data_IF_477800310798
#
_entry.id   IF_477800310798
#
_cell.length_a   1.000
_cell.length_b   1.000
_cell.length_c   1.000
_cell.angle_alpha   90.00
_cell.angle_beta   90.00
_cell.angle_gamma   90.00
#
_symmetry.space_group_name_H-M   'P 1'
#
loop_
_entity.id
_entity.type
_entity.pdbx_description
1 polymer ?
#
# COMPACT_ATOMS: atom_id res chain seq x y z
N UNK A 1 17.81 -5.76 5.45
CA UNK A 1 17.33 -5.69 3.87
C UNK A 1 16.66 -7.05 3.56
N UNK A 2 15.88 -7.48 2.97
CA UNK A 2 15.57 -8.65 2.09
C UNK A 2 15.85 -8.25 0.66
N UNK A 3 16.60 -8.64 -0.35
CA UNK A 3 16.83 -8.52 -1.64
C UNK A 3 16.46 -9.57 -2.29
N UNK A 4 15.73 -9.36 -3.63
CA UNK A 4 15.25 -10.18 -4.35
C UNK A 4 16.79 -10.39 -6.04
N UNK A 5 17.41 -10.74 -5.26
CA UNK A 5 18.41 -10.75 -6.22
C UNK A 5 18.92 -9.82 -7.23
N UNK A 6 19.16 -8.71 -6.84
CA UNK A 6 18.86 -6.96 -7.59
C UNK A 6 20.81 -7.41 -7.95
N UNK A 7 20.91 -6.23 -8.83
CA UNK A 7 22.38 -6.86 -10.20
C UNK A 7 22.43 -4.67 -10.11
N UNK A 8 21.96 -4.79 -9.61
CA UNK A 8 22.64 -2.83 -10.12
C UNK A 8 23.30 -2.24 -8.48
N UNK A 9 24.04 -3.17 -7.62
CA UNK A 9 24.69 -2.76 -6.68
C UNK A 9 24.56 -2.41 -5.52
N UNK A 10 22.99 -2.32 -5.29
CA UNK A 10 21.87 -2.42 -4.08
C UNK A 10 22.50 -2.97 -2.62
N UNK A 11 22.60 -4.43 -2.87
CA UNK A 11 23.35 -5.28 -2.23
C UNK A 11 24.83 -4.85 -0.88
N UNK A 12 25.47 -4.14 -2.48
CA UNK A 12 26.94 -4.55 -1.50
C UNK A 12 27.02 -3.03 -1.03
N UNK A 13 26.24 -1.97 -1.61
CA UNK A 13 25.62 -0.64 -1.09
C UNK A 13 25.21 -1.00 0.52
N UNK A 14 24.25 -1.81 0.84
CA UNK A 14 23.24 -2.03 2.02
C UNK A 14 24.49 -2.61 3.23
N UNK A 15 25.32 -3.59 2.90
CA UNK A 15 26.43 -4.67 3.59
C UNK A 15 27.52 -3.77 4.02
N UNK A 16 27.99 -2.58 2.53
CA UNK A 16 29.13 -1.28 3.60
C UNK A 16 28.52 -0.52 4.60
N UNK A 17 27.45 -0.33 4.87
CA UNK A 17 26.73 0.23 5.65
C UNK A 17 26.40 -0.74 6.93
N UNK A 18 26.11 -1.68 6.86
CA UNK A 18 26.78 -3.07 7.80
C UNK A 18 24.95 -3.21 7.79
N UNK A 19 24.41 -3.23 7.03
CA UNK A 19 22.66 -3.70 6.90
C UNK A 19 22.91 -5.51 6.70
N UNK A 20 22.35 -5.96 7.55
CA UNK A 20 21.78 -7.60 7.06
C UNK A 20 20.79 -7.57 5.93
N UNK A 21 21.81 -8.75 4.86
CA UNK A 21 20.76 -8.83 3.65
C UNK A 21 20.93 -9.84 3.41
N UNK A 22 19.22 -10.12 3.39
CA UNK A 22 18.49 -11.53 3.28
C UNK A 22 18.17 -11.64 1.60
N UNK A 23 18.91 -12.81 1.14
CA UNK A 23 18.82 -12.29 -0.47
C UNK A 23 18.03 -14.17 -0.78
N UNK A 24 16.73 -13.42 -1.50
CA UNK A 24 15.70 -14.12 -2.32
C UNK A 24 15.91 -14.25 -3.32
N UNK A 25 15.36 -15.35 -3.92
CA UNK A 25 15.24 -15.66 -5.55
C UNK A 25 14.29 -14.31 -6.33
N UNK A 26 14.49 -13.92 -7.11
CA UNK A 26 13.01 -13.09 -7.89
C UNK A 26 12.07 -13.87 -8.25
N UNK A 27 11.75 -14.74 -8.46
CA UNK A 27 10.99 -15.59 -8.77
C UNK A 27 9.49 -15.81 -7.43
N UNK A 28 10.77 -16.01 -6.30
CA UNK A 28 9.96 -16.34 -4.75
C UNK A 28 9.29 -14.85 -4.13
N UNK A 29 9.86 -13.79 -4.72
CA UNK A 29 9.57 -12.86 -4.30
C UNK A 29 7.80 -12.70 -3.73
N UNK A 30 7.25 -12.25 -3.47
CA UNK A 30 5.56 -11.59 -3.32
C UNK A 30 5.92 -11.09 -1.95
N UNK A 31 4.99 -9.86 -2.40
CA UNK A 31 4.83 -8.19 -1.15
C UNK A 31 4.42 -8.87 0.30
N UNK A 32 3.67 -9.55 0.11
CA UNK A 32 3.16 -10.04 2.01
C UNK A 32 3.81 -11.54 2.59
N UNK A 33 4.58 -12.47 1.36
CA UNK A 33 5.34 -13.60 1.80
C UNK A 33 6.70 -13.15 2.30
N UNK A 34 7.38 -11.98 1.31
CA UNK A 34 8.42 -11.47 1.85
C UNK A 34 8.64 -10.72 3.21
N UNK A 35 7.60 -10.36 3.19
CA UNK A 35 7.51 -9.11 4.28
C UNK A 35 6.94 -9.86 5.92
N UNK A 36 6.39 -11.24 5.41
CA UNK A 36 5.81 -12.49 6.42
C UNK A 36 7.20 -13.10 6.92
N UNK A 37 7.92 -13.12 6.05
CA UNK A 37 9.11 -13.82 6.21
C UNK A 37 10.12 -13.47 6.86
N UNK A 38 10.66 -12.30 6.85
CA UNK A 38 11.32 -10.89 7.16
C UNK A 38 10.92 -10.78 8.91
N UNK A 39 9.44 -10.57 9.12
CA UNK A 39 9.05 -10.60 9.93
C UNK A 39 9.36 -12.07 10.90
N UNK A 40 9.15 -12.81 10.51
CA UNK A 40 8.86 -14.40 11.27
C UNK A 40 10.66 -14.35 12.09
N UNK A 41 11.51 -14.02 10.49
CA UNK A 41 13.03 -14.62 10.92
C UNK A 41 13.87 -13.10 11.60
N UNK A 42 13.69 -11.95 11.72
CA UNK A 42 14.44 -10.72 12.49
C UNK A 42 13.34 -10.07 13.22
N UNK A 43 12.43 -10.34 13.78
CA UNK A 43 11.35 -9.41 14.78
C UNK A 43 10.38 -10.06 15.63
N UNK A 44 11.27 -11.13 16.11
CA UNK A 44 11.22 -12.39 17.21
C UNK A 44 10.85 -11.49 18.61
N UNK A 45 11.83 -10.75 18.81
CA UNK A 45 11.61 -10.37 19.95
C UNK A 45 11.80 -8.51 20.07
N UNK A 46 11.17 -7.69 18.40
CA UNK A 46 11.27 -6.79 18.61
C UNK A 46 9.52 -6.41 19.17
N UNK A 47 9.70 -4.88 19.35
CA UNK A 47 8.38 -4.21 19.58
C UNK A 47 7.69 -4.14 18.71
N UNK A 48 8.72 -3.18 17.39
CA UNK A 48 7.78 -2.47 16.46
C UNK A 48 8.67 -3.18 15.52
N UNK A 49 8.27 -3.16 14.35
CA UNK A 49 8.48 -3.59 12.89
C UNK A 49 8.35 -2.48 11.88
N UNK A 50 9.40 -1.60 10.94
CA UNK A 50 8.91 -0.63 10.33
C UNK A 50 9.25 -1.46 8.85
N UNK A 51 7.96 -0.81 7.74
CA UNK A 51 8.46 -1.34 6.88
C UNK A 51 8.84 0.53 5.52
N UNK A 52 9.89 -0.24 5.02
CA UNK A 52 10.17 0.81 3.49
C UNK A 52 10.27 0.14 2.46
N UNK A 53 9.84 0.80 1.31
CA UNK A 53 10.46 -0.07 0.09
C UNK A 53 11.26 0.72 -0.36
N UNK A 54 12.38 0.49 -1.38
CA UNK A 54 13.55 0.69 -2.04
C UNK A 54 13.20 2.44 -2.52
N UNK A 55 11.91 2.38 -3.08
CA UNK A 55 11.47 3.68 -4.14
C UNK A 55 11.20 4.70 -2.82
N UNK A 56 11.17 4.13 -1.55
CA UNK A 56 10.88 5.35 -0.69
C UNK A 56 12.03 5.78 -0.03
N UNK A 57 12.22 7.29 -0.29
CA UNK A 57 13.38 8.20 0.53
C UNK A 57 12.79 8.94 2.08
N UNK A 58 13.50 8.80 2.97
CA UNK A 58 13.12 9.07 4.41
C UNK A 58 13.34 10.47 4.25
N UNK A 59 12.40 11.81 4.59
CA UNK A 59 12.41 13.24 3.85
C UNK A 59 12.80 13.85 5.07
N UNK A 60 13.12 13.64 6.12
CA UNK A 60 13.42 13.86 7.61
C UNK A 60 14.12 13.25 8.33
N UNK A 61 15.63 13.84 8.71
CA UNK A 61 16.03 12.67 9.91
C UNK A 61 15.19 12.23 11.04
N UNK A 62 14.41 13.38 11.21
CA UNK A 62 13.54 12.74 13.10
C UNK A 62 12.25 12.08 12.05
N UNK A 63 12.07 11.57 10.45
CA UNK A 63 10.34 11.13 10.41
C UNK A 63 10.52 9.69 11.21
N UNK A 64 11.57 8.77 10.96
CA UNK A 64 11.15 7.72 11.88
C UNK A 64 10.99 7.24 12.85
N UNK A 65 11.58 8.87 13.95
CA UNK A 65 11.29 8.69 15.41
C UNK A 65 9.49 9.63 14.98
N UNK A 66 9.13 10.14 14.35
CA UNK A 66 8.00 10.48 14.23
C UNK A 66 7.02 9.46 13.96
N UNK A 67 7.13 8.70 13.13
CA UNK A 67 6.68 7.49 12.60
C UNK A 67 6.18 6.32 13.77
N UNK A 68 7.29 6.20 14.80
CA UNK A 68 7.20 5.37 16.16
C UNK A 68 6.25 5.92 17.33
N UNK A 69 6.67 7.19 17.18
CA UNK A 69 6.30 7.54 18.60
C UNK A 69 4.65 7.54 18.92
N UNK A 70 3.37 7.03 17.59
CA UNK A 70 2.27 6.76 18.67
C UNK A 70 2.11 5.43 19.06
N UNK A 71 3.27 4.49 19.20
CA UNK A 71 3.09 3.25 19.75
C UNK A 71 3.61 3.14 21.23
N UNK A 72 3.78 4.63 21.80
CA UNK A 72 3.67 5.17 23.10
C UNK A 72 2.30 4.61 23.65
N UNK A 73 1.65 4.50 22.66
CA UNK A 73 -0.09 4.31 23.29
C UNK A 73 -0.55 2.49 23.02
N UNK A 74 -0.58 1.93 23.76
CA UNK A 74 -0.52 0.61 24.07
C UNK A 74 -1.85 -0.09 22.81
N UNK A 75 -2.42 0.89 22.82
CA UNK A 75 -4.01 0.42 22.10
C UNK A 75 -3.75 0.44 20.24
N UNK A 76 -2.18 1.32 19.97
CA UNK A 76 -2.21 1.58 18.62
C UNK A 76 -1.20 0.32 17.83
N UNK A 77 -1.93 -0.39 16.82
CA UNK A 77 -1.26 -1.46 16.24
C UNK A 77 -0.88 -1.30 15.26
N UNK A 78 -0.88 -0.44 14.30
CA UNK A 78 0.15 0.03 13.65
C UNK A 78 0.15 1.60 12.75
N UNK A 79 0.72 2.13 12.24
CA UNK A 79 1.49 3.59 11.78
C UNK A 79 2.05 3.70 10.14
N UNK A 80 1.26 4.76 9.65
CA UNK A 80 2.00 5.14 8.51
C UNK A 80 2.38 6.31 8.44
N UNK A 81 3.24 6.80 7.70
CA UNK A 81 3.67 8.00 7.19
C UNK A 81 3.44 8.85 6.09
N UNK A 82 3.66 9.94 5.86
CA UNK A 82 2.84 10.53 5.08
C UNK A 82 3.94 10.33 3.51
N UNK A 83 3.41 10.03 2.63
CA UNK A 83 4.20 10.21 1.52
C UNK A 83 4.12 11.16 0.33
N UNK A 84 5.05 11.95 0.02
CA UNK A 84 4.89 13.19 -0.79
C UNK A 84 5.67 12.34 -2.11
N UNK A 85 5.03 13.46 -3.15
CA UNK A 85 5.49 13.45 -4.24
C UNK A 85 6.94 13.75 -4.75
N UNK A 86 7.43 12.74 -5.13
CA UNK A 86 9.53 13.44 -5.31
C UNK A 86 9.06 14.25 -6.21
N UNK A 87 10.53 14.89 -5.87
CA UNK A 87 10.49 16.36 -6.89
C UNK A 87 10.56 15.83 -8.26
N UNK A 88 9.50 16.84 -9.48
CA UNK A 88 9.84 16.10 -10.55
C UNK A 88 8.31 15.60 -10.89
N UNK A 89 7.88 15.00 -10.13
CA UNK A 89 6.38 14.34 -10.29
C UNK A 89 5.45 15.11 -10.57
N UNK A 90 4.78 14.44 -11.87
CA UNK A 90 3.74 14.68 -12.61
C UNK A 90 2.58 15.45 -11.63
N UNK A 91 1.55 15.84 -12.46
CA UNK A 91 0.50 16.84 -11.69
C UNK A 91 -0.77 15.40 -11.29
N UNK A 92 -1.21 14.44 -11.91
CA UNK A 92 -1.67 13.70 -11.90
C UNK A 92 -1.19 13.13 -10.66
N UNK A 93 0.59 12.40 -10.92
CA UNK A 93 0.63 11.51 -9.49
C UNK A 93 0.85 12.70 -8.20
N UNK A 94 0.97 13.92 -8.63
CA UNK A 94 1.29 14.63 -7.08
C UNK A 94 -0.13 14.68 -6.71
N UNK A 95 -1.18 15.07 -7.43
CA UNK A 95 -2.94 14.78 -7.08
C UNK A 95 -2.99 13.53 -5.51
N UNK A 96 -2.18 12.10 -6.84
CA UNK A 96 -2.71 11.12 -5.95
C UNK A 96 -1.69 10.93 -4.48
N UNK A 97 -0.93 11.94 -4.46
CA UNK A 97 -0.11 11.83 -3.36
C UNK A 97 -1.73 12.58 -2.55
N UNK A 98 -1.44 13.80 -2.40
CA UNK A 98 -1.91 14.73 -2.16
C UNK A 98 -3.25 14.44 -1.42
N UNK A 99 -3.91 13.38 -1.94
CA UNK A 99 -5.05 13.02 -1.84
C UNK A 99 -5.42 12.07 -0.57
N UNK A 100 -3.98 10.74 -0.47
CA UNK A 100 -4.21 10.08 0.05
C UNK A 100 -3.34 10.17 1.29
N UNK A 101 -2.76 11.23 1.50
CA UNK A 101 -1.70 11.52 2.68
C UNK A 101 -1.99 13.08 2.91
N UNK A 102 -2.92 13.56 3.08
CA UNK A 102 -3.21 14.82 3.80
C UNK A 102 -2.44 15.36 4.83
N UNK A 103 -1.69 16.41 4.96
CA UNK A 103 -1.16 17.20 5.90
C UNK A 103 -1.97 17.32 6.87
N UNK A 104 -2.92 16.33 7.68
CA UNK A 104 -3.56 16.61 9.09
C UNK A 104 -3.19 14.69 9.12
N UNK A 105 -2.85 14.74 10.40
CA UNK A 105 -2.71 13.55 11.20
C UNK A 105 -4.23 12.81 11.92
N UNK A 106 -4.38 11.24 11.20
CA UNK A 106 -5.61 11.16 12.34
C UNK A 106 -4.96 9.92 12.58
N UNK A 107 -5.96 9.52 13.82
CA UNK A 107 -6.21 7.88 14.53
C UNK A 107 -7.29 7.92 13.80
N UNK A 108 -7.30 6.33 13.78
CA UNK A 108 -8.46 5.59 12.69
C UNK A 108 -8.60 4.39 14.03
N UNK A 109 -9.93 3.83 14.69
CA UNK A 109 -10.45 3.43 15.27
C UNK A 109 -11.84 2.31 14.62
N UNK A 110 -12.34 1.29 15.71
CA UNK A 110 -13.66 0.65 14.81
C UNK A 110 -14.63 1.90 14.74
N UNK A 111 -14.33 2.57 15.50
CA UNK A 111 -15.62 3.66 15.46
C UNK A 111 -15.77 4.60 14.32
N UNK A 112 -14.93 4.93 13.84
CA UNK A 112 -14.71 5.63 12.66
C UNK A 112 -14.64 4.72 11.46
N UNK A 113 -15.07 3.63 11.39
CA UNK A 113 -15.31 2.79 10.07
C UNK A 113 -16.66 3.86 9.45
N UNK A 114 -17.44 3.84 9.89
CA UNK A 114 -19.05 4.09 9.74
C UNK A 114 -18.83 5.51 8.77
N UNK A 115 -17.70 6.20 9.56
CA UNK A 115 -17.60 7.59 8.32
C UNK A 115 -16.72 7.61 7.68
N UNK A 116 -15.56 7.03 7.50
CA UNK A 116 -14.50 6.77 6.49
C UNK A 116 -14.55 5.49 5.67
N UNK A 117 -15.85 4.54 5.68
CA UNK A 117 -15.86 3.26 5.13
C UNK A 117 -14.40 2.79 4.88
N UNK A 118 -14.16 1.95 3.52
CA UNK A 118 -13.03 1.37 3.20
C UNK A 118 -11.84 1.51 3.43
N UNK A 119 -12.07 3.37 3.52
CA UNK A 119 -10.45 4.16 3.55
C UNK A 119 -9.79 4.44 5.29
N UNK A 120 -10.97 3.53 6.12
CA UNK A 120 -10.07 3.77 7.20
C UNK A 120 -9.26 2.75 7.27
N UNK A 121 -9.41 1.44 6.79
CA UNK A 121 -8.63 0.16 6.41
C UNK A 121 -7.15 0.93 5.40
N UNK A 122 -7.43 1.83 5.13
CA UNK A 122 -5.82 2.29 3.99
C UNK A 122 -4.69 2.36 4.78
N UNK A 123 -3.60 1.80 4.20
CA UNK A 123 -2.30 1.73 5.04
C UNK A 123 -1.31 1.52 4.07
N UNK A 124 0.13 2.20 4.18
CA UNK A 124 1.15 1.66 3.05
C UNK A 124 2.34 1.20 3.99
N UNK A 125 2.69 -0.30 3.25
CA UNK A 125 3.98 -0.48 3.49
C UNK A 125 5.12 -0.16 3.13
N UNK A 126 4.96 1.24 2.30
CA UNK A 126 6.04 1.94 1.61
C UNK A 126 6.60 3.10 3.04
N UNK A 127 6.22 2.76 3.33
CA UNK A 127 6.22 3.64 4.86
C UNK A 127 5.40 3.88 5.65
N UNK A 128 5.15 2.75 6.74
CA UNK A 128 4.72 1.89 7.76
C UNK A 128 5.33 1.16 8.64
N UNK A 129 4.78 1.51 10.07
CA UNK A 129 5.44 0.10 10.92
C UNK A 129 4.35 -0.13 11.84
N UNK A 130 4.31 -1.41 12.52
CA UNK A 130 3.63 -2.52 12.81
C UNK A 130 4.26 -2.89 14.44
N UNK A 131 3.31 -2.96 15.50
CA UNK A 131 3.39 -3.16 16.81
C UNK A 131 3.28 -5.02 16.82
N UNK A 132 4.74 -5.52 16.90
CA UNK A 132 4.35 -6.91 16.28
C UNK A 132 3.74 -7.52 17.55
N UNK A 133 3.74 -7.79 18.45
CA UNK A 133 2.55 -8.54 19.42
C UNK A 133 1.04 -8.23 18.60
N UNK A 134 0.83 -7.10 17.89
CA UNK A 134 -0.70 -6.52 17.55
C UNK A 134 -0.91 -7.49 16.36
N UNK A 135 0.66 -7.60 15.22
CA UNK A 135 0.75 -8.06 14.15
C UNK A 135 0.52 -9.79 14.22
N UNK A 136 0.71 -9.97 14.76
CA UNK A 136 0.92 -11.50 15.47
C UNK A 136 -0.51 -12.03 15.98
N UNK A 137 -1.37 -11.32 17.04
CA UNK A 137 -2.24 -11.36 17.03
C UNK A 137 -3.39 -11.20 16.13
N UNK A 138 -3.43 -11.02 15.18
CA UNK A 138 -3.90 -10.70 14.00
C UNK A 138 -3.70 -11.75 12.48
N UNK A 139 -3.02 -12.75 13.04
CA UNK A 139 -2.27 -13.66 11.99
C UNK A 139 -1.39 -13.02 10.90
N UNK A 140 -0.32 -11.97 11.51
CA UNK A 140 0.46 -11.59 10.64
C UNK A 140 0.05 -11.01 9.23
N UNK A 141 1.19 -11.09 8.44
CA UNK A 141 1.01 -10.56 6.62
C UNK A 141 0.75 -11.69 6.00
N UNK A 142 -0.46 -11.61 5.26
CA UNK A 142 -0.95 -12.52 4.76
C UNK A 142 0.00 -13.11 3.49
N UNK A 143 0.35 -14.06 3.04
CA UNK A 143 1.48 -14.26 2.16
C UNK A 143 0.88 -14.82 0.80
N UNK A 144 -0.24 -15.08 0.85
CA UNK A 144 -1.11 -15.40 -0.32
C UNK A 144 -1.84 -14.65 -1.05
N UNK A 145 -2.04 -13.11 -0.41
CA UNK A 145 -2.75 -11.85 -0.94
C UNK A 145 -1.78 -11.34 -2.77
N UNK A 146 -2.61 -11.58 -3.30
CA UNK A 146 -2.13 -11.00 -4.86
C UNK A 146 -1.11 -9.03 -4.91
N UNK A 147 -1.73 -8.17 -3.67
CA UNK A 147 -1.59 -7.10 -3.54
C UNK A 147 -2.71 -6.46 -2.02
N UNK A 148 -2.02 -5.62 -1.62
CA UNK A 148 -2.80 -4.70 -0.83
C UNK A 148 -3.26 -5.43 0.66
N UNK A 149 -1.81 -6.48 1.01
CA UNK A 149 -1.54 -6.74 2.31
C UNK A 149 -1.33 -6.10 3.95
N UNK A 150 -1.02 -4.24 3.16
CA UNK A 150 -1.09 -3.75 4.14
C UNK A 150 -2.38 -3.34 4.75
N UNK A 151 -3.28 -3.24 3.65
CA UNK A 151 -4.90 -2.83 3.84
C UNK A 151 -5.65 -3.92 4.14
N UNK A 152 -5.00 -4.82 4.28
CA UNK A 152 -5.59 -6.34 4.70
C UNK A 152 -5.50 -6.38 6.45
N UNK A 153 -4.14 -6.40 6.59
CA UNK A 153 -3.55 -6.26 8.30
C UNK A 153 -4.29 -4.95 8.78
N UNK A 154 -4.57 -3.96 7.96
CA UNK A 154 -5.25 -2.77 8.51
C UNK A 154 -6.32 -2.89 9.52
N UNK A 155 -7.31 -3.52 8.14
CA UNK A 155 -8.47 -3.75 8.05
C UNK A 155 -8.90 -5.22 9.28
N UNK A 156 -8.04 -6.05 9.65
CA UNK A 156 -8.19 -6.58 10.72
C UNK A 156 -7.51 -6.39 12.19
N UNK A 157 -6.39 -5.49 12.03
CA UNK A 157 -6.55 -4.50 13.49
C UNK A 157 -7.16 -3.89 13.49
N UNK A 158 -7.94 -2.64 12.95
CA UNK A 158 -9.45 -2.33 13.00
C UNK A 158 -10.36 -3.18 13.51
N UNK A 159 -10.45 -4.28 13.01
CA UNK A 159 -11.74 -5.15 13.37
C UNK A 159 -11.21 -5.94 14.86
N UNK A 160 -9.76 -5.94 15.49
CA UNK A 160 -9.62 -6.32 16.69
C UNK A 160 -9.57 -5.41 17.44
N UNK A 161 -9.99 -4.23 17.45
CA UNK A 161 -10.05 -3.22 18.15
C UNK A 161 -8.83 -2.20 17.95
N UNK A 162 -7.69 -2.62 17.68
CA UNK A 162 -6.61 -2.21 17.19
C UNK A 162 -6.65 -0.85 16.45
N UNK A 163 -6.30 0.68 17.24
CA UNK A 163 -5.60 1.66 16.58
C UNK A 163 -5.00 1.57 15.19
N UNK A 164 -4.83 2.50 14.32
CA UNK A 164 -4.47 2.35 13.16
C UNK A 164 -4.05 4.27 13.16
N UNK A 165 -2.52 4.89 13.33
CA UNK A 165 -2.48 6.01 13.55
C UNK A 165 -1.93 6.84 11.57
N UNK A 166 -2.29 7.59 11.27
CA UNK A 166 -1.58 8.34 10.30
C UNK A 166 -0.85 9.48 10.66
N UNK A 167 -0.10 9.21 10.64
CA UNK A 167 1.55 10.58 11.00
C UNK A 167 1.89 11.37 10.05
N UNK A 168 1.26 12.47 9.75
CA UNK A 168 1.85 13.51 8.45
C UNK A 168 2.84 14.08 9.31
N UNK A 169 3.03 13.98 10.15
CA UNK A 169 4.87 14.70 10.05
C UNK A 169 5.89 13.37 10.13
N UNK A 170 5.84 12.18 10.01
CA UNK A 170 6.56 11.20 9.18
C UNK A 170 6.75 11.54 8.01
N UNK A 171 7.62 12.16 7.45
CA UNK A 171 7.42 12.23 6.08
C UNK A 171 8.72 11.21 5.24
N UNK A 172 7.81 10.67 4.20
CA UNK A 172 8.79 9.92 3.43
C UNK A 172 8.48 10.31 1.76
N UNK A 173 9.81 10.54 0.82
CA UNK A 173 9.19 10.88 -0.89
C UNK A 173 8.75 9.66 -0.98
N UNK A 174 8.06 9.31 -1.94
CA UNK A 174 7.52 7.87 -2.68
C UNK A 174 6.40 8.35 -3.75
N UNK A 175 6.83 8.02 -5.03
CA UNK A 175 5.80 8.43 -5.71
C UNK A 175 6.07 7.38 -7.06
N UNK A 176 5.02 7.48 -8.02
CA UNK A 176 5.51 6.17 -9.38
C UNK A 176 4.36 6.81 -10.35
N UNK A 177 5.35 7.23 -11.67
CA UNK A 177 4.38 7.52 -12.79
C UNK A 177 4.42 6.25 -13.70
N UNK A 178 2.97 6.02 -13.38
CA UNK A 178 2.53 4.96 -14.17
C UNK A 178 2.13 5.03 -15.12
N UNK A 179 2.84 4.42 -16.28
CA UNK A 179 2.39 4.13 -17.95
C UNK A 179 0.22 3.49 -17.55
N UNK A 180 -0.13 3.74 -18.87
CA UNK A 180 -1.60 3.20 -18.66
C UNK A 180 -1.86 1.91 -18.41
N UNK A 181 -0.95 0.78 -18.84
CA UNK A 181 -0.58 -0.66 -18.87
C UNK A 181 -0.50 -0.63 -17.46
N UNK A 182 0.30 0.05 -16.67
CA UNK A 182 0.88 -0.49 -14.99
C UNK A 182 -0.39 0.35 -14.29
N UNK A 183 -0.82 0.99 -14.89
CA UNK A 183 -1.73 1.76 -13.93
C UNK A 183 -3.49 0.56 -13.75
N UNK A 184 -3.33 0.04 -15.39
CA UNK A 184 -4.44 -1.06 -15.44
C UNK A 184 -4.05 -2.26 -15.16
N UNK A 185 -3.25 -2.67 -15.09
CA UNK A 185 -2.80 -3.85 -13.89
C UNK A 185 -2.89 -3.81 -12.49
N UNK A 186 -2.55 -3.00 -12.20
CA UNK A 186 -2.31 -2.19 -10.80
C UNK A 186 -4.10 -2.75 -10.26
N UNK A 187 -5.03 -1.74 -11.17
CA UNK A 187 -5.95 -1.97 -10.56
C UNK A 187 -6.91 -2.89 -10.88
N UNK A 188 -6.42 -3.83 -11.97
CA UNK A 188 -7.27 -4.97 -11.93
C UNK A 188 -6.87 -6.08 -11.25
N UNK A 189 -5.44 -5.94 -10.53
CA UNK A 189 -5.31 -6.45 -9.21
C UNK A 189 -5.99 -6.10 -7.97
N UNK A 190 -6.43 -4.87 -7.49
CA UNK A 190 -7.05 -4.37 -6.68
C UNK A 190 -8.52 -4.60 -6.60
N UNK A 191 -9.08 -5.31 -7.94
CA UNK A 191 -10.24 -5.48 -8.01
C UNK A 191 -10.37 -7.48 -8.05
N UNK A 192 -8.84 -7.64 -7.93
CA UNK A 192 -9.08 -8.93 -7.52
C UNK A 192 -8.90 -9.51 -6.44
N UNK A 193 -8.18 -8.59 -5.50
CA UNK A 193 -8.46 -8.72 -4.27
C UNK A 193 -9.23 -8.42 -3.56
N UNK A 194 -10.16 -7.25 -3.53
CA UNK A 194 -11.35 -7.19 -2.94
C UNK A 194 -12.16 -8.28 -3.88
N UNK A 195 -12.41 -8.88 -4.59
CA UNK A 195 -13.27 -9.80 -5.30
C UNK A 195 -12.82 -11.30 -4.10
N UNK A 196 -11.81 -11.52 -3.82
CA UNK A 196 -11.15 -12.75 -2.71
C UNK A 196 -11.33 -12.16 -1.31
N UNK A 197 -11.26 -11.13 -0.49
CA UNK A 197 -11.73 -10.71 0.55
C UNK A 197 -12.99 -9.93 0.54
N UNK A 198 -14.33 -10.42 0.29
CA UNK A 198 -15.32 -9.59 0.41
C UNK A 198 -15.63 -9.09 1.81
N UNK A 199 -15.57 -9.83 2.69
CA UNK A 199 -15.83 -9.28 4.28
C UNK A 199 -15.00 -8.13 4.80
N UNK A 200 -13.80 -7.31 3.24
CA UNK A 200 -13.67 -6.16 3.34
C UNK A 200 -14.58 -4.79 3.53
N UNK A 201 -15.35 -5.40 2.09
CA UNK A 201 -16.50 -4.38 1.69
C UNK A 201 -18.15 -4.67 2.83
N UNK A 202 -17.87 -6.07 2.88
CA UNK A 202 -18.97 -5.71 3.68
C UNK A 202 -18.61 -5.26 5.41
N UNK A 203 -17.96 -5.40 5.84
CA UNK A 203 -17.45 -4.59 6.75
C UNK A 203 -17.18 -2.94 7.21
N UNK A 204 -16.55 -2.60 5.92
CA UNK A 204 -16.08 -1.28 5.46
C UNK A 204 -16.80 -0.38 4.54
N UNK A 205 -17.67 -1.09 4.27
CA UNK A 205 -18.28 -0.30 2.78
C UNK A 205 -17.70 -0.55 1.24
N UNK A 206 -18.43 0.26 0.37
CA UNK A 206 -17.90 -0.15 -0.78
C UNK A 206 -16.90 1.34 -1.26
N UNK A 207 -15.97 0.65 -2.27
CA UNK A 207 -15.07 1.85 -2.65
C UNK A 207 -15.40 2.97 -3.86
N UNK A 208 -16.54 2.54 -3.77
CA UNK A 208 -17.15 3.86 -5.20
C UNK A 208 -17.32 5.09 -4.68
N UNK A 209 -17.94 5.38 -3.20
CA UNK A 209 -18.12 6.83 -3.11
C UNK A 209 -16.48 7.58 -2.69
N UNK A 210 -15.06 6.84 -2.43
CA UNK A 210 -13.83 6.97 -2.43
C UNK A 210 -13.50 8.00 -3.50
N UNK A 211 -13.83 6.79 -4.54
CA UNK A 211 -13.19 6.87 -6.28
C UNK A 211 -14.09 8.03 -7.12
N UNK A 212 -15.48 8.38 -6.38
CA UNK A 212 -15.87 9.83 -6.67
C UNK A 212 -15.30 11.08 -6.14
N UNK A 213 -14.88 10.39 -4.88
CA UNK A 213 -13.80 11.53 -3.82
C UNK A 213 -12.71 11.84 -4.81
N UNK A 214 -12.35 10.69 -5.55
CA UNK A 214 -10.84 10.77 -5.53
C UNK A 214 -11.32 11.71 -7.18
N UNK A 215 -11.98 11.52 -7.89
CA UNK A 215 -12.12 12.05 -9.24
C UNK A 215 -12.41 13.61 -9.20
N UNK A 216 -13.33 13.92 -8.20
CA UNK A 216 -13.84 14.87 -8.10
C UNK A 216 -12.22 15.87 -7.19
N UNK A 217 -11.81 15.92 -6.36
CA UNK A 217 -10.57 16.26 -5.85
C UNK A 217 -9.34 16.58 -7.18
N UNK A 218 -9.35 15.31 -7.68
CA UNK A 218 -8.31 15.33 -9.43
C UNK A 218 -8.87 16.53 -10.03
N UNK A 219 -9.99 16.74 -10.80
CA UNK A 219 -10.22 17.65 -11.18
C UNK A 219 -10.23 18.83 -10.93
N UNK A 220 -10.53 19.17 -10.07
CA UNK A 220 -10.44 20.30 -8.69
C UNK A 220 -8.91 20.92 -9.13
N UNK A 221 -8.47 20.00 -8.44
CA UNK A 221 -6.63 20.41 -8.35
C UNK A 221 -5.84 20.46 -9.59
N UNK A 222 -6.44 19.65 -10.92
CA UNK A 222 -6.21 20.19 -12.38
C UNK A 222 -6.40 21.35 -12.71
N UNK A 223 -7.69 21.88 -12.49
CA UNK A 223 -8.01 22.84 -13.47
C UNK A 223 -7.34 24.47 -12.72
N UNK A 224 -6.52 24.40 -11.36
CA UNK A 224 -5.69 24.70 -11.06
C UNK A 224 -4.66 25.07 -11.55
N UNK A 225 -4.24 23.62 -11.32
CA UNK A 225 -2.34 23.32 -12.03
C UNK A 225 -1.56 23.06 -12.68
N UNK A 226 -2.75 22.43 -13.75
CA UNK A 226 -2.03 21.83 -15.42
C UNK A 226 -3.60 21.64 -15.84
N UNK A 227 -4.71 22.35 -16.10
CA UNK A 227 -5.82 22.16 -16.71
C UNK A 227 -5.52 21.46 -18.42
N UNK A 228 -4.77 21.08 -18.86
CA UNK A 228 -4.38 20.56 -20.46
C UNK A 228 -4.14 19.34 -19.86
N UNK A 229 -4.39 18.59 -18.77
CA UNK A 229 -3.85 17.18 -17.93
C UNK A 229 -5.22 16.68 -17.60
N UNK A 230 -6.23 16.97 -17.57
CA UNK A 230 -7.60 16.58 -16.85
C UNK A 230 -8.34 15.52 -18.44
N UNK A 231 -8.08 16.06 -19.44
CA UNK A 231 -8.55 14.81 -20.90
C UNK A 231 -8.06 13.42 -20.24
N UNK A 232 -6.83 13.42 -20.18
CA UNK A 232 -5.37 12.44 -19.71
C UNK A 232 -6.16 11.51 -18.50
N UNK A 233 -6.13 12.28 -17.46
CA UNK A 233 -6.53 12.26 -15.91
C UNK A 233 -8.07 11.77 -16.14
N UNK A 234 -8.80 12.18 -16.97
CA UNK A 234 -10.07 11.15 -17.05
C UNK A 234 -10.06 9.82 -17.65
N UNK A 235 -9.23 9.64 -18.82
CA UNK A 235 -8.94 8.07 -19.62
C UNK A 235 -8.32 7.57 -18.52
N UNK A 236 -7.29 8.10 -17.66
CA UNK A 236 -6.73 6.82 -16.67
C UNK A 236 -7.93 6.52 -16.20
N UNK A 237 -9.13 7.63 -15.10
CA UNK A 237 -9.91 7.13 -14.14
C UNK A 237 -11.02 6.38 -14.87
N UNK A 238 -11.08 5.86 -15.94
CA UNK A 238 -11.78 5.47 -16.92
C UNK A 238 -11.30 3.60 -16.87
N UNK A 239 -10.31 3.89 -17.15
CA UNK A 239 -9.56 2.70 -17.37
C UNK A 239 -8.98 2.11 -16.17
N UNK A 240 -8.86 2.78 -15.10
CA UNK A 240 -9.05 2.11 -13.54
C UNK A 240 -10.61 1.60 -13.04
N UNK A 241 -10.88 2.18 -13.93
CA UNK A 241 -12.87 1.56 -13.02
C UNK A 241 -12.87 0.64 -14.06
N UNK A 242 -12.91 0.35 -15.67
CA UNK A 242 -12.80 -0.87 -16.32
C UNK A 242 -11.91 -2.21 -15.83
N UNK A 243 -10.54 -1.52 -15.08
CA UNK A 243 -10.01 -2.66 -15.18
C UNK A 243 -10.18 -3.42 -13.36
N UNK A 244 -10.47 -2.40 -12.42
CA UNK A 244 -10.98 -2.67 -11.30
C UNK A 244 -12.23 -3.99 -11.49
N UNK A 245 -13.44 -3.36 -12.51
CA UNK A 245 -14.56 -4.32 -12.67
C UNK A 245 -13.83 -5.38 -13.63
N UNK A 246 -13.18 -5.37 -13.98
CA UNK A 246 -12.74 -7.20 -14.61
C UNK A 246 -11.71 -7.66 -13.90
N UNK A 247 -11.77 -7.21 -12.77
CA UNK A 247 -10.42 -7.70 -12.15
C UNK A 247 -11.50 -8.42 -10.71
N UNK A 248 -12.52 -7.80 -10.46
CA UNK A 248 -13.78 -8.12 -9.87
C UNK A 248 -14.32 -8.93 -10.40
N UNK A 249 -14.29 -9.68 -11.26
CA UNK A 249 -14.80 -10.52 -11.98
C UNK A 249 -14.00 -11.64 -13.09
N UNK A 250 -12.78 -11.85 -12.10
CA UNK A 250 -11.32 -12.58 -13.00
C UNK A 250 -11.75 -14.24 -12.85
N UNK A 251 -12.38 -14.64 -12.11
CA UNK A 251 -13.10 -15.89 -12.26
C UNK A 251 -13.81 -16.72 -13.24
N UNK A 252 -14.45 -15.34 -13.79
CA UNK A 252 -15.31 -15.90 -15.09
C UNK A 252 -14.10 -15.57 -16.76
N UNK A 253 -13.13 -15.23 -16.27
CA UNK A 253 -11.94 -14.73 -17.09
C UNK A 253 -11.17 -15.83 -17.41
N UNK A 254 -10.41 -16.13 -19.16
CA UNK A 254 -9.64 -17.20 -18.94
C UNK A 254 -8.34 -17.03 -18.12
N UNK A 255 -7.57 -17.95 -17.81
CA UNK A 255 -6.31 -17.56 -16.93
C UNK A 255 -5.20 -17.07 -17.60
N UNK A 256 -5.29 -17.23 -19.06
CA UNK A 256 -4.47 -16.44 -19.47
C UNK A 256 -4.32 -15.20 -20.41
N UNK A 257 -5.92 -14.54 -19.68
CA UNK A 257 -5.87 -13.43 -20.15
C UNK A 257 -5.74 -12.45 -18.64
N UNK A 258 -6.36 -13.37 -17.71
CA UNK A 258 -6.02 -12.76 -16.03
C UNK A 258 -4.72 -12.65 -16.01
N UNK A 259 -3.89 -13.54 -16.31
CA UNK A 259 -2.03 -13.27 -16.21
C UNK A 259 -1.61 -12.19 -16.86
N UNK A 260 -2.16 -11.96 -18.27
CA UNK A 260 -2.09 -10.64 -19.09
C UNK A 260 -2.53 -9.27 -18.32
N UNK A 261 -3.13 -9.41 -17.76
CA UNK A 261 -3.82 -8.10 -17.14
C UNK A 261 -3.39 -8.14 -15.76
N UNK A 262 -2.30 -8.71 -14.78
CA UNK A 262 -2.05 -8.57 -14.01
C UNK A 262 -0.51 -8.10 -13.88
N UNK A 263 0.04 -7.21 -12.79
CA UNK A 263 1.13 -7.19 -12.70
C UNK A 263 1.72 -8.21 -11.65
N UNK A 264 0.95 -9.39 -11.20
CA UNK A 264 1.84 -10.26 -10.29
C UNK A 264 1.42 -11.91 -11.06
N UNK A 265 1.73 -11.74 -12.50
CA UNK A 265 1.69 -13.22 -13.27
C UNK A 265 2.68 -14.36 -12.51
N UNK A 266 3.14 -14.47 -11.37
CA UNK A 266 3.75 -15.48 -10.77
C UNK A 266 2.59 -16.04 -9.58
N UNK A 267 2.28 -14.75 -9.44
CA UNK A 267 0.62 -15.41 -8.11
C UNK A 267 -0.51 -15.95 -8.55
N UNK A 268 -0.89 -16.39 -10.15
CA UNK A 268 -1.28 -16.97 -10.89
C UNK A 268 -0.88 -18.66 -11.15
N UNK A 269 0.85 -18.98 -11.11
CA UNK A 269 0.96 -20.17 -11.31
C UNK A 269 0.98 -20.92 -9.97
N UNK A 270 0.55 -20.57 -8.95
CA UNK A 270 1.07 -20.81 -7.60
C UNK A 270 -0.70 -21.23 -7.03
N UNK A 271 -1.65 -20.67 -7.44
CA UNK A 271 -3.30 -21.06 -7.11
C UNK A 271 -3.86 -22.09 -8.16
N UNK A 272 -3.17 -22.86 -8.49
CA UNK A 272 -3.53 -24.17 -9.05
C UNK A 272 -4.31 -25.62 -7.72
#
# INVERSE_FOLDING_TARGET
>A
MVDSSSEDGAREIAEAHGLVVDVIRRESFNHGGTRRAAVEKFCQDMDVVVFMTQDSIVAEPDSLRKLVRPFADPGVGAVYGRQLPRSGAGPIEAHGRFFNYPAESKRKSVDEIAADGIKAAFFSNAWGAYRVSSLNAVGGIPGDAICSEDSYVAARMLAAGYDICYASDALAEHSHDFSFAEEFRRYFDIGVFHAREPWLQERFGDTGDEGWRFVRSEFVYLLKKAPWRIPEAGLRNLLKIMAYKLGRCHSSLPTRMVRSMSSHGAFWLQTR
#
